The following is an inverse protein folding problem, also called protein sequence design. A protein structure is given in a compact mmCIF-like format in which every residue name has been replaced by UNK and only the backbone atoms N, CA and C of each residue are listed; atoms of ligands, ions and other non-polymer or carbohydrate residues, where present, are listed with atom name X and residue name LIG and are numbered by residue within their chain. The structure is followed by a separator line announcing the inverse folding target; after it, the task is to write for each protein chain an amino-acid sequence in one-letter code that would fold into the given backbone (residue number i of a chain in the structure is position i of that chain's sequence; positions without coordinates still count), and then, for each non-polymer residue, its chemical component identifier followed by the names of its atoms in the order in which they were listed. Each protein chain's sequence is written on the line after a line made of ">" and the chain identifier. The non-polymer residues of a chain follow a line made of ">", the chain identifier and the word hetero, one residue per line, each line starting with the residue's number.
data_IF_544667052730
#
_entry.id   IF_544667052730
#
_cell.length_a   1.000
_cell.length_b   1.000
_cell.length_c   1.000
_cell.angle_alpha   90.00
_cell.angle_beta   90.00
_cell.angle_gamma   90.00
#
_symmetry.space_group_name_H-M   'P 1'
#
loop_
_entity.id
_entity.type
_entity.pdbx_description
1 polymer ?
#
# COMPACT_ATOMS: atom_id res chain seq x y z
N UNK A 1 -4.79 -8.00 17.41
CA UNK A 1 -4.68 -6.46 16.65
C UNK A 1 -3.68 -6.98 15.46
N UNK A 2 -4.05 -6.56 14.41
CA UNK A 2 -4.29 -7.04 13.15
C UNK A 2 -2.70 -6.30 12.59
N UNK A 3 -1.35 -6.51 12.56
CA UNK A 3 -0.06 -6.20 12.18
C UNK A 3 0.38 -6.33 10.84
N UNK A 4 -0.62 -7.27 9.79
CA UNK A 4 -0.35 -7.64 8.44
C UNK A 4 -0.34 -5.87 7.58
N UNK A 5 0.52 -6.85 7.17
CA UNK A 5 1.47 -5.28 6.02
C UNK A 5 1.35 -5.96 4.46
N UNK A 6 1.07 -5.65 3.85
CA UNK A 6 1.02 -5.94 1.98
C UNK A 6 2.06 -4.88 1.25
N UNK A 7 3.39 -4.86 0.78
CA UNK A 7 3.15 -4.40 -0.18
C UNK A 7 3.64 -4.61 -1.46
N UNK A 8 3.19 -3.84 -2.09
CA UNK A 8 2.83 -4.31 -3.91
C UNK A 8 3.50 -3.17 -4.62
N UNK A 9 4.53 -3.27 -5.34
CA UNK A 9 5.19 -2.78 -6.63
C UNK A 9 6.02 -3.56 -6.96
N UNK A 10 6.03 -3.30 -8.34
CA UNK A 10 6.92 -3.94 -9.38
C UNK A 10 8.45 -4.04 -8.86
N UNK A 11 9.08 -3.16 -8.48
CA UNK A 11 10.65 -2.71 -8.34
C UNK A 11 11.23 -3.12 -6.96
N UNK A 12 11.74 -4.44 -6.96
CA UNK A 12 12.27 -5.11 -6.24
C UNK A 12 12.66 -4.26 -4.88
N UNK A 13 13.60 -3.51 -5.55
CA UNK A 13 14.06 -2.43 -4.32
C UNK A 13 12.91 -1.60 -3.89
N UNK A 14 12.64 -1.02 -4.25
CA UNK A 14 10.98 -0.22 -3.22
C UNK A 14 10.53 -1.50 -2.49
N UNK A 15 10.07 -2.36 -2.53
CA UNK A 15 9.49 -3.36 -1.72
C UNK A 15 10.74 -4.03 -0.61
N UNK A 16 11.45 -4.55 -1.27
CA UNK A 16 12.88 -4.27 0.52
C UNK A 16 13.47 -2.83 0.95
N UNK A 17 13.40 -1.84 0.42
CA UNK A 17 12.95 -0.40 1.20
C UNK A 17 11.83 -0.22 2.19
N UNK A 18 10.77 -0.87 1.46
CA UNK A 18 9.51 -0.60 2.73
C UNK A 18 9.52 -1.68 4.06
N UNK A 19 10.28 -2.77 3.43
CA UNK A 19 10.17 -3.96 3.88
C UNK A 19 11.13 -4.07 5.26
N UNK A 20 12.25 -3.36 4.78
CA UNK A 20 13.22 -3.35 5.83
C UNK A 20 13.08 -2.17 6.69
N UNK A 21 12.26 -1.37 6.23
CA UNK A 21 12.04 0.09 7.04
C UNK A 21 11.14 0.08 8.31
N UNK A 22 10.36 -1.26 8.14
CA UNK A 22 8.92 -1.56 8.71
C UNK A 22 9.78 -2.50 9.76
N UNK A 23 10.50 -3.40 8.90
CA UNK A 23 11.32 -4.20 9.74
C UNK A 23 12.12 -3.33 11.14
N UNK A 24 12.72 -2.24 11.14
CA UNK A 24 13.42 -1.86 12.04
C UNK A 24 11.83 -0.71 12.78
N UNK A 25 11.31 -0.84 12.65
CA UNK A 25 10.18 0.05 13.28
C UNK A 25 9.32 -1.28 14.64
N UNK A 26 9.05 -2.24 14.00
CA UNK A 26 8.07 -3.06 14.92
C UNK A 26 7.77 -4.35 14.08
N UNK A 27 7.65 -5.23 15.07
CA UNK A 27 7.08 -6.48 14.31
C UNK A 27 5.56 -6.13 13.73
N UNK A 28 5.78 -6.27 12.20
CA UNK A 28 4.57 -6.55 11.44
C UNK A 28 5.01 -7.79 10.65
N UNK A 29 3.58 -8.50 10.43
CA UNK A 29 3.25 -9.07 9.37
C UNK A 29 3.89 -9.26 7.74
N UNK A 30 4.79 -9.29 7.52
CA UNK A 30 5.11 -8.54 5.92
C UNK A 30 4.51 -9.79 4.71
N UNK A 31 4.00 -9.20 3.94
CA UNK A 31 3.38 -9.89 2.92
C UNK A 31 4.22 -8.67 1.23
N UNK A 32 4.49 -9.68 0.67
CA UNK A 32 5.00 -8.55 -0.91
C UNK A 32 3.88 -9.32 -2.05
N UNK A 33 3.84 -8.44 -2.85
CA UNK A 33 3.14 -8.52 -4.18
C UNK A 33 3.77 -7.77 -5.51
N UNK A 34 4.22 -8.29 -6.82
CA UNK A 34 4.73 -7.99 -7.75
C UNK A 34 3.74 -7.22 -8.99
N UNK A 35 2.73 -7.46 -8.68
CA UNK A 35 1.46 -6.60 -9.28
C UNK A 35 0.09 -7.24 -8.50
N UNK A 36 -0.69 -6.17 -10.04
CA UNK A 36 -1.83 -5.80 -8.67
C UNK A 36 -2.85 -7.19 -8.44
N UNK A 37 -2.97 -8.10 -9.39
CA UNK A 37 -3.74 -9.18 -9.59
C UNK A 37 -3.19 -10.49 -7.82
N UNK A 38 -1.87 -10.01 -8.16
CA UNK A 38 -0.86 -10.82 -6.60
C UNK A 38 -1.70 -10.14 -6.01
N UNK A 39 -1.42 -8.72 -5.73
CA UNK A 39 -2.35 -8.32 -4.68
C UNK A 39 -3.26 -8.40 -4.20
N UNK A 40 -4.37 -8.33 -4.95
CA UNK A 40 -5.58 -8.78 -5.10
C UNK A 40 -6.02 -9.68 -3.77
N UNK A 41 -5.34 -10.88 -4.26
CA UNK A 41 -5.24 -12.76 -4.13
C UNK A 41 -4.19 -12.56 -2.77
N UNK A 42 -3.51 -11.87 -2.28
CA UNK A 42 -2.97 -11.96 -1.26
C UNK A 42 -3.66 -10.94 -0.22
N UNK A 43 -4.06 -9.96 -0.65
CA UNK A 43 -4.99 -9.39 0.44
C UNK A 43 -6.42 -10.05 1.20
N UNK A 44 -6.73 -10.46 0.15
CA UNK A 44 -7.70 -11.91 0.41
C UNK A 44 -7.52 -12.44 1.30
N UNK A 45 -6.12 -13.53 0.96
CA UNK A 45 -6.18 -14.32 1.93
C UNK A 45 -5.49 -13.75 3.44
N UNK A 46 -4.26 -13.14 3.64
CA UNK A 46 -3.79 -12.42 4.38
C UNK A 46 -4.47 -11.53 5.29
N UNK A 47 -5.59 -10.93 4.64
CA UNK A 47 -6.41 -9.47 5.16
C UNK A 47 -5.28 -8.45 6.06
N UNK A 48 -4.59 -7.98 5.13
CA UNK A 48 -3.86 -7.42 5.92
C UNK A 48 -4.19 -5.82 6.82
N UNK A 49 -3.52 -5.07 7.23
CA UNK A 49 -4.29 -3.45 8.32
C UNK A 49 -4.12 -3.03 7.12
N UNK A 50 -2.88 -2.64 6.60
CA UNK A 50 -2.42 -1.53 5.61
C UNK A 50 -1.70 -2.64 4.07
N UNK A 51 -2.12 -2.13 2.98
CA UNK A 51 -1.63 -1.98 1.99
C UNK A 51 -0.45 -0.37 0.74
N UNK A 52 0.64 -0.77 1.28
CA UNK A 52 1.21 0.14 0.26
C UNK A 52 1.20 -0.51 -1.22
N UNK A 53 0.67 0.20 -2.08
CA UNK A 53 0.09 -0.08 -3.21
C UNK A 53 0.56 0.88 -4.46
N UNK A 54 1.36 0.31 -5.09
CA UNK A 54 2.03 0.90 -6.66
C UNK A 54 1.03 1.13 -7.53
N UNK A 55 0.88 2.52 -7.77
CA UNK A 55 0.09 2.77 -9.19
C UNK A 55 0.47 1.71 -10.68
N UNK A 56 1.75 2.16 -10.88
CA UNK A 56 1.80 1.64 -12.00
C UNK A 56 2.23 0.35 -11.83
N UNK A 57 1.53 -0.57 -12.40
CA UNK A 57 2.12 -2.24 -12.65
C UNK A 57 1.53 -2.98 -13.41
N UNK A 58 2.34 -4.21 -14.03
CA UNK A 58 1.86 -5.04 -15.19
C UNK A 58 0.85 -6.03 -14.90
N UNK A 59 0.01 -6.13 -15.39
CA UNK A 59 -1.38 -7.07 -15.26
C UNK A 59 -2.53 -6.29 -15.02
N UNK A 60 -2.36 -5.92 -13.21
CA UNK A 60 -3.48 -4.96 -13.37
C UNK A 60 -2.82 -3.92 -12.09
N UNK A 61 -3.17 -2.46 -12.70
CA UNK A 61 -2.69 -1.66 -12.06
C UNK A 61 -3.39 -1.17 -10.65
N UNK A 62 -2.65 0.09 -10.02
CA UNK A 62 -2.88 -0.03 -8.56
C UNK A 62 -4.11 0.64 -8.61
N UNK A 63 -4.58 1.31 -9.03
CA UNK A 63 -5.84 1.85 -9.03
C UNK A 63 -6.87 0.86 -8.94
N UNK A 64 -7.04 0.23 -10.39
CA UNK A 64 -7.79 -0.61 -10.71
C UNK A 64 -7.92 -1.99 -9.15
N UNK A 65 -6.47 -2.03 -8.81
CA UNK A 65 -6.43 -2.75 -7.23
C UNK A 65 -7.14 -2.33 -6.46
N UNK A 66 -6.92 -1.20 -6.33
CA UNK A 66 -7.62 -0.35 -4.96
C UNK A 66 -9.12 -1.04 -5.27
N UNK A 67 -9.77 -0.30 -6.31
CA UNK A 67 -11.47 -0.56 -6.43
C UNK A 67 -11.64 -1.88 -5.96
N UNK A 68 -11.06 -3.31 -6.47
CA UNK A 68 -11.16 -4.63 -6.10
C UNK A 68 -11.13 -4.54 -4.92
N UNK A 69 -10.22 -4.00 -4.04
CA UNK A 69 -10.37 -4.33 -2.71
C UNK A 69 -11.35 -3.74 -1.79
N UNK A 70 -11.60 -2.70 -2.36
CA UNK A 70 -13.00 -2.56 -1.91
C UNK A 70 -14.57 -2.34 -1.77
N UNK A 71 -14.50 -3.22 -3.25
CA UNK A 71 -15.36 -3.64 -3.41
C UNK A 71 -15.48 -4.62 -2.54
N UNK A 72 -14.73 -5.77 -2.13
CA UNK A 72 -14.70 -6.82 -1.40
C UNK A 72 -14.78 -7.05 0.10
N UNK A 73 -16.31 -7.37 0.69
CA UNK A 73 -16.50 -7.16 1.83
C UNK A 73 -15.08 -7.29 2.96
N UNK A 74 -14.29 -8.62 3.04
CA UNK A 74 -12.98 -8.43 3.29
C UNK A 74 -12.04 -7.58 3.38
N UNK A 75 -12.16 -6.93 2.55
CA UNK A 75 -10.18 -5.98 2.30
C UNK A 75 -11.46 -4.64 2.27
N UNK A 76 -12.20 -4.21 2.41
CA UNK A 76 -13.34 -2.92 1.90
C UNK A 76 -12.57 -2.00 3.40
N UNK A 77 -12.31 -2.49 4.38
CA UNK A 77 -11.53 -1.49 5.08
C UNK A 77 -10.27 -1.27 5.64
N UNK A 78 -9.67 -2.06 4.80
CA UNK A 78 -8.26 -2.04 4.95
C UNK A 78 -7.32 -0.62 4.49
N UNK A 79 -6.43 0.04 5.34
CA UNK A 79 -6.01 1.24 5.46
C UNK A 79 -4.78 0.87 3.78
N UNK A 80 -5.31 1.52 2.68
CA UNK A 80 -4.37 1.92 1.54
C UNK A 80 -3.22 3.22 1.27
N UNK A 81 -2.30 2.51 1.13
CA UNK A 81 -1.49 3.58 0.59
C UNK A 81 -1.04 3.80 -0.43
N UNK A 82 -1.25 5.11 -1.58
CA UNK A 82 -0.92 4.51 -2.75
C UNK A 82 0.62 5.24 -2.66
N UNK A 83 1.45 4.38 -3.49
CA UNK A 83 2.79 4.79 -4.02
C UNK A 83 2.68 5.31 -5.77
N UNK A 84 2.94 7.12 -5.71
CA UNK A 84 2.95 7.58 -6.84
C UNK A 84 4.11 8.30 -7.43
N UNK A 85 4.35 8.44 -8.62
CA UNK A 85 5.19 9.10 -9.28
C UNK A 85 4.79 10.93 -8.99
N UNK A 86 6.44 11.62 -8.44
CA UNK A 86 5.73 13.29 -8.71
C UNK A 86 5.11 13.45 -9.88
N UNK A 87 4.34 14.99 -9.42
CA UNK A 87 3.32 15.49 -10.69
C UNK A 87 2.41 14.63 -11.10
N UNK A 88 1.68 13.76 -10.39
CA UNK A 88 0.96 12.67 -10.69
C UNK A 88 -0.54 13.36 -10.39
N UNK A 89 -1.13 14.52 -10.17
CA UNK A 89 -2.07 15.05 -9.73
C UNK A 89 -3.32 14.48 -10.27
N UNK A 90 -3.91 14.00 -11.53
CA UNK A 90 -4.70 13.38 -11.99
C UNK A 90 -4.50 11.82 -11.53
N UNK A 91 -3.61 11.17 -11.29
CA UNK A 91 -3.58 9.85 -11.31
C UNK A 91 -3.70 10.06 -9.23
N UNK A 92 -3.52 11.03 -8.80
CA UNK A 92 -4.15 11.10 -7.49
C UNK A 92 -5.47 11.23 -7.06
N UNK A 93 -6.15 12.16 -7.85
CA UNK A 93 -7.72 12.27 -8.07
C UNK A 93 -8.11 11.19 -8.23
N UNK A 94 -7.80 10.08 -9.47
CA UNK A 94 -8.42 8.81 -9.86
C UNK A 94 -8.18 7.93 -8.57
N UNK A 95 -7.38 8.09 -8.00
CA UNK A 95 -6.54 6.92 -6.73
C UNK A 95 -8.08 6.95 -5.64
N UNK A 96 -8.11 8.58 -5.18
CA UNK A 96 -8.93 8.72 -3.80
C UNK A 96 -9.80 8.55 -4.43
N UNK A 97 -11.02 8.46 -5.70
CA UNK A 97 -12.11 8.23 -6.05
C UNK A 97 -12.18 6.71 -6.06
N UNK A 98 -11.17 5.61 -5.80
CA UNK A 98 -11.05 4.57 -5.98
C UNK A 98 -10.36 4.00 -4.34
N UNK A 99 -10.44 4.41 -3.28
CA UNK A 99 -10.93 4.53 -2.26
C UNK A 99 -9.29 4.52 -1.36
N UNK A 100 -8.51 4.83 -2.21
CA UNK A 100 -7.33 5.28 -1.21
C UNK A 100 -7.02 6.19 -0.31
N UNK A 101 -6.21 6.01 0.56
CA UNK A 101 -6.56 6.31 1.83
C UNK A 101 -5.46 7.36 2.22
N UNK A 102 -4.25 7.21 1.58
CA UNK A 102 -2.81 8.13 1.59
C UNK A 102 -2.07 7.85 0.42
N UNK A 103 -1.41 9.11 0.05
CA UNK A 103 -0.25 8.88 -0.95
C UNK A 103 1.12 8.51 -0.34
N UNK A 104 2.19 8.24 -0.96
CA UNK A 104 3.77 8.52 -0.80
C UNK A 104 4.19 8.58 -1.86
N UNK A 105 4.83 9.88 -2.18
CA UNK A 105 5.27 10.22 -3.32
C UNK A 105 6.52 9.71 -3.88
N UNK A 106 6.89 9.16 -4.82
CA UNK A 106 8.06 8.20 -5.13
C UNK A 106 9.34 9.59 -6.07
N UNK A 107 10.27 9.86 -5.64
CA UNK A 107 11.11 8.99 -4.49
C UNK A 107 11.08 9.09 -3.02
N UNK A 108 10.73 8.38 -2.23
CA UNK A 108 10.48 9.05 -0.77
C UNK A 108 11.42 8.37 0.20
N UNK A 109 11.86 8.26 1.22
CA UNK A 109 13.14 8.18 2.41
C UNK A 109 12.34 7.34 3.28
N UNK A 110 13.36 6.91 3.68
CA UNK A 110 12.95 6.00 4.78
C UNK A 110 12.08 6.86 6.05
N UNK A 111 12.64 8.12 6.08
CA UNK A 111 12.25 9.11 6.92
C UNK A 111 10.41 9.28 7.06
N UNK A 112 10.67 9.54 5.50
CA UNK A 112 9.15 9.76 4.79
C UNK A 112 8.07 8.77 5.49
N UNK A 113 8.69 7.51 5.31
CA UNK A 113 7.76 6.55 5.26
C UNK A 113 7.45 6.48 6.31
N UNK A 114 8.46 6.39 7.52
CA UNK A 114 8.15 6.43 9.17
C UNK A 114 7.52 7.12 9.33
N UNK A 115 7.61 9.06 8.74
CA UNK A 115 6.17 9.69 9.36
C UNK A 115 4.78 9.43 8.89
N UNK A 116 4.71 9.00 7.64
CA UNK A 116 3.33 7.73 7.15
C UNK A 116 2.92 6.73 8.12
N UNK A 117 3.67 5.75 8.81
CA UNK A 117 3.37 5.07 9.59
C UNK A 117 3.06 5.50 11.43
N UNK A 118 3.88 6.56 11.51
CA UNK A 118 3.43 7.55 12.60
C UNK A 118 1.97 8.02 12.61
N UNK A 119 1.31 8.81 11.55
CA UNK A 119 0.19 9.32 11.06
C UNK A 119 -0.58 7.76 11.06
N UNK A 120 -0.37 6.63 11.11
CA UNK A 120 -1.65 5.69 10.64
C UNK A 120 -1.67 5.08 12.28
N UNK A 121 -0.89 5.11 12.68
CA UNK A 121 -0.97 4.54 14.42
C UNK A 121 -1.47 5.40 15.17
N UNK A 122 -1.37 7.21 14.78
CA UNK A 122 -1.91 7.78 15.48
C UNK A 122 -3.94 7.75 15.27
N UNK A 123 -3.74 7.52 13.95
CA UNK A 123 -5.64 7.29 13.76
C UNK A 123 -6.08 5.99 14.63
N UNK A 124 -5.23 4.99 14.63
CA UNK A 124 -5.85 3.51 15.63
C UNK A 124 -6.36 3.96 16.71
N UNK A 125 -6.10 4.90 17.68
CA UNK A 125 -6.18 5.14 18.55
C UNK A 125 -7.87 5.45 19.33
#
# INVERSE_FOLDING_TARGET
>A
MNRGVLIVDDDRFIRKLIATTLEDVSHFDLHEAGDGLEAVEVAKREHPAIVFLDVDMPRLDGIEACRRLRADSDTSKTTIVMLTAAHADTVQAEAEEAGADLFLTKPFSPLDLLRLVDRLAEQTH
#
